data_IF_418938268582
#
_entry.id   IF_418938268582
#
_cell.length_a   1.000
_cell.length_b   1.000
_cell.length_c   1.000
_cell.angle_alpha   90.00
_cell.angle_beta   90.00
_cell.angle_gamma   90.00
#
_symmetry.space_group_name_H-M   'P 1'
#
loop_
_entity.id
_entity.type
_entity.pdbx_description
1 polymer ?
#
# COMPACT_ATOMS: atom_id res chain seq x y z
N UNK A 1 7.91 22.23 62.92
CA UNK A 1 8.92 23.06 61.35
C UNK A 1 10.13 22.32 61.05
N UNK A 2 10.20 21.97 60.11
CA UNK A 2 11.14 22.10 59.46
C UNK A 2 11.17 21.63 58.10
N UNK A 3 11.67 22.96 57.35
CA UNK A 3 11.40 23.04 55.83
C UNK A 3 12.68 21.88 54.69
N UNK A 4 12.00 21.29 53.97
CA UNK A 4 12.10 21.29 52.69
C UNK A 4 13.95 21.55 52.59
N UNK A 5 14.59 20.40 51.70
CA UNK A 5 15.18 20.47 50.78
C UNK A 5 16.26 19.14 50.12
N UNK A 6 15.84 18.78 49.18
CA UNK A 6 16.86 18.08 48.17
C UNK A 6 17.02 16.54 47.67
N UNK A 7 15.52 16.45 47.15
CA UNK A 7 15.44 14.81 46.16
C UNK A 7 16.27 15.00 45.25
N UNK A 8 17.45 14.36 45.18
CA UNK A 8 18.16 13.99 44.54
C UNK A 8 17.90 12.26 43.68
N UNK A 9 16.87 12.23 43.26
CA UNK A 9 16.62 10.97 42.53
C UNK A 9 16.97 11.09 40.80
N UNK A 10 18.58 10.54 40.65
CA UNK A 10 19.14 10.88 39.55
C UNK A 10 18.00 9.51 38.39
N UNK A 11 17.30 10.51 37.99
CA UNK A 11 16.33 10.08 36.40
C UNK A 11 17.24 9.44 35.58
N UNK A 12 17.54 7.87 35.59
CA UNK A 12 18.36 7.45 34.29
C UNK A 12 17.63 7.91 33.01
N UNK A 13 18.09 8.63 32.09
CA UNK A 13 17.86 9.43 30.92
C UNK A 13 18.09 7.79 30.07
N UNK A 14 16.60 6.75 30.19
CA UNK A 14 16.64 5.42 28.69
C UNK A 14 15.75 6.48 27.84
N UNK A 15 16.43 6.97 26.40
CA UNK A 15 16.69 7.76 25.56
C UNK A 15 16.12 6.34 24.70
N UNK A 16 14.77 5.93 24.28
CA UNK A 16 14.25 5.36 23.23
C UNK A 16 14.31 6.13 22.40
N UNK A 17 15.47 6.12 21.29
CA UNK A 17 15.39 6.23 19.95
C UNK A 17 14.54 5.35 19.38
N UNK A 18 13.38 5.82 19.35
CA UNK A 18 12.90 4.97 18.33
C UNK A 18 12.72 5.78 17.01
N UNK A 19 13.55 4.72 16.32
CA UNK A 19 14.11 4.93 14.54
C UNK A 19 12.65 4.93 13.91
N UNK A 20 11.51 5.88 13.60
CA UNK A 20 10.99 5.79 13.20
C UNK A 20 11.48 6.90 12.07
N UNK A 21 11.80 5.98 10.97
CA UNK A 21 12.25 6.28 9.59
C UNK A 21 11.00 6.63 9.08
N UNK A 22 10.93 8.00 7.72
CA UNK A 22 9.86 7.96 7.24
C UNK A 22 9.57 6.91 6.66
N UNK A 23 8.32 6.13 6.30
CA UNK A 23 8.23 5.47 5.83
C UNK A 23 7.76 5.96 3.97
N UNK A 24 8.92 5.86 3.53
CA UNK A 24 9.24 6.56 1.92
C UNK A 24 8.62 5.30 0.91
N UNK A 25 7.54 5.91 0.75
CA UNK A 25 6.63 5.42 -0.21
C UNK A 25 7.65 5.83 -1.91
N UNK A 26 8.69 5.44 -2.01
CA UNK A 26 9.39 5.75 -3.27
C UNK A 26 8.91 4.50 -4.29
N UNK A 27 8.02 5.71 -5.17
CA UNK A 27 7.14 4.65 -6.25
C UNK A 27 7.78 3.90 -6.88
N UNK A 28 8.04 2.86 -6.98
CA UNK A 28 8.27 1.71 -7.43
C UNK A 28 7.86 2.02 -9.25
N UNK A 29 8.69 1.04 -10.23
CA UNK A 29 8.13 1.32 -11.21
C UNK A 29 6.84 1.00 -12.02
N UNK A 30 6.39 0.21 -10.95
CA UNK A 30 5.04 -0.24 -10.94
C UNK A 30 4.06 0.78 -10.88
N UNK A 31 4.28 1.16 -9.34
CA UNK A 31 3.71 2.61 -8.89
C UNK A 31 3.68 3.08 -10.03
N UNK A 32 4.50 4.12 -10.00
CA UNK A 32 4.47 5.46 -11.77
C UNK A 32 3.92 4.86 -12.78
N UNK A 33 3.80 3.85 -12.76
CA UNK A 33 2.90 2.75 -14.36
C UNK A 33 1.62 3.00 -13.58
N UNK A 34 1.23 2.28 -12.44
CA UNK A 34 -0.13 2.69 -12.10
C UNK A 34 -0.68 3.72 -12.11
N UNK A 35 0.17 4.90 -11.59
CA UNK A 35 -0.87 6.37 -11.38
C UNK A 35 -0.48 6.97 -13.12
N UNK A 36 0.21 6.35 -13.40
CA UNK A 36 0.12 6.98 -15.16
C UNK A 36 -0.75 7.00 -16.31
N UNK A 37 -0.61 5.14 -16.19
CA UNK A 37 -1.68 4.70 -16.96
C UNK A 37 -3.37 4.16 -16.19
N UNK A 38 -3.61 4.26 -14.93
CA UNK A 38 -4.89 4.29 -14.66
C UNK A 38 -5.48 5.50 -13.67
N UNK A 39 -4.35 6.22 -13.06
CA UNK A 39 -4.70 7.19 -12.16
C UNK A 39 -5.78 8.46 -13.15
N UNK A 40 -5.92 8.17 -14.00
CA UNK A 40 -6.94 9.35 -14.48
C UNK A 40 -8.29 9.09 -14.77
N UNK A 41 -8.51 8.05 -14.71
CA UNK A 41 -9.73 6.88 -14.34
C UNK A 41 -9.92 6.63 -13.32
N UNK A 42 -9.10 5.97 -12.56
CA UNK A 42 -9.01 5.63 -11.28
C UNK A 42 -8.39 6.44 -9.92
N UNK A 43 -8.70 6.22 -8.49
CA UNK A 43 -7.89 6.79 -7.82
C UNK A 43 -6.48 6.48 -7.89
N UNK A 44 -5.26 7.74 -7.81
CA UNK A 44 -3.62 6.90 -8.41
C UNK A 44 -3.46 6.06 -7.21
N UNK A 45 -3.76 5.65 -6.11
CA UNK A 45 -3.38 4.72 -4.54
C UNK A 45 -3.88 3.56 -4.90
N UNK A 46 -3.29 2.80 -5.12
CA UNK A 46 -3.24 1.25 -5.55
C UNK A 46 -4.00 0.54 -4.56
N UNK A 47 -3.46 1.27 -2.83
CA UNK A 47 -4.38 0.07 -2.35
C UNK A 47 -5.94 0.95 -2.12
N UNK A 48 -6.03 2.20 -2.16
CA UNK A 48 -7.36 2.84 -2.18
C UNK A 48 -7.92 2.23 -3.18
N UNK A 49 -7.72 1.90 -4.72
CA UNK A 49 -8.10 1.10 -5.59
C UNK A 49 -8.91 -0.18 -5.29
N UNK A 50 -7.51 -0.95 -4.95
CA UNK A 50 -8.28 -2.09 -4.14
C UNK A 50 -9.09 -2.14 -3.41
N UNK A 51 -9.47 -1.41 -2.16
CA UNK A 51 -10.62 -1.29 -1.79
C UNK A 51 -12.04 -1.35 -2.35
N UNK A 52 -11.74 -0.30 -3.45
CA UNK A 52 -12.99 0.43 -3.78
C UNK A 52 -13.29 -0.51 -5.37
N UNK A 53 -12.28 -1.21 -6.01
CA UNK A 53 -12.89 -1.73 -7.77
C UNK A 53 -12.50 -3.18 -7.74
N UNK A 54 -12.08 -3.78 -6.59
CA UNK A 54 -11.72 -5.34 -6.63
C UNK A 54 -12.08 -6.06 -5.37
N UNK A 55 -12.59 -7.28 -5.82
CA UNK A 55 -12.61 -8.27 -4.80
C UNK A 55 -11.45 -8.90 -4.63
N UNK A 56 -11.16 -9.48 -3.72
CA UNK A 56 -10.00 -10.78 -3.41
C UNK A 56 -10.71 -11.77 -3.00
N UNK A 57 -10.38 -13.09 -4.07
CA UNK A 57 -10.79 -14.23 -3.60
C UNK A 57 -9.80 -15.48 -3.45
N UNK A 58 -9.98 -16.45 -3.37
CA UNK A 58 -9.22 -17.26 -2.95
C UNK A 58 -8.45 -17.77 -4.35
N UNK A 59 -8.86 -17.73 -5.63
CA UNK A 59 -8.27 -17.87 -6.95
C UNK A 59 -7.91 -16.47 -7.35
N UNK A 60 -7.61 -15.02 -6.55
CA UNK A 60 -6.75 -13.90 -6.99
C UNK A 60 -8.11 -12.35 -7.23
N UNK A 61 -7.65 -11.89 -8.03
CA UNK A 61 -8.62 -10.24 -8.04
C UNK A 61 -8.85 -10.24 -8.95
N UNK A 62 -10.43 -10.30 -8.49
CA UNK A 62 -11.69 -9.81 -9.72
C UNK A 62 -12.23 -8.48 -9.59
N UNK A 63 -12.39 -7.90 -10.75
CA UNK A 63 -12.82 -6.87 -10.47
C UNK A 63 -14.53 -6.54 -9.98
N UNK A 64 -14.92 -5.60 -9.48
CA UNK A 64 -15.88 -5.56 -8.78
C UNK A 64 -17.08 -5.35 -9.86
N UNK A 65 -17.04 -4.34 -10.50
CA UNK A 65 -17.70 -3.58 -11.86
C UNK A 65 -17.80 -4.77 -12.93
N UNK A 66 -16.42 -4.90 -13.35
CA UNK A 66 -16.42 -5.98 -14.23
C UNK A 66 -17.46 -7.44 -14.04
N UNK A 67 -16.74 -8.27 -13.39
CA UNK A 67 -17.19 -9.38 -12.84
C UNK A 67 -16.33 -10.36 -13.33
N UNK A 68 -14.44 -9.54 -13.74
CA UNK A 68 -13.72 -10.65 -14.66
C UNK A 68 -12.40 -10.82 -13.55
N UNK A 69 -11.62 -11.78 -13.78
CA UNK A 69 -10.41 -11.53 -13.24
C UNK A 69 -9.62 -10.00 -13.93
N UNK A 70 -8.49 -9.65 -13.01
CA UNK A 70 -8.48 -8.08 -13.24
C UNK A 70 -7.46 -8.16 -14.49
N UNK A 71 -6.28 -9.21 -14.28
CA UNK A 71 -5.55 -9.83 -15.58
C UNK A 71 -5.95 -10.09 -16.75
N UNK A 72 -7.33 -10.71 -16.85
CA UNK A 72 -8.66 -11.06 -18.21
C UNK A 72 -8.62 -9.76 -18.71
N UNK A 73 -8.90 -8.74 -17.67
CA UNK A 73 -9.90 -7.51 -18.01
C UNK A 73 -8.65 -6.33 -18.60
N UNK A 74 -7.29 -6.13 -17.87
CA UNK A 74 -6.65 -5.47 -18.76
C UNK A 74 -5.97 -6.37 -20.14
N UNK A 75 -5.97 -7.22 -19.98
CA UNK A 75 -5.75 -7.92 -21.37
C UNK A 75 -6.69 -8.00 -22.82
N UNK A 76 -7.77 -7.52 -22.10
CA UNK A 76 -8.98 -7.16 -22.94
C UNK A 76 -8.66 -5.36 -23.53
N UNK A 77 -7.71 -5.16 -23.43
CA UNK A 77 -7.33 -3.23 -23.66
C UNK A 77 -7.78 -2.51 -22.95
N UNK A 78 -8.08 -2.65 -21.70
CA UNK A 78 -8.04 -1.35 -20.34
C UNK A 78 -7.15 -1.22 -19.97
N UNK A 79 -7.15 -0.35 -19.63
CA UNK A 79 -5.35 0.63 -19.61
C UNK A 79 -4.31 0.90 -20.53
N UNK A 80 -4.37 0.02 -21.91
CA UNK A 80 -3.85 0.35 -22.81
C UNK A 80 -2.73 -0.19 -22.46
N UNK A 81 -2.55 -0.96 -22.09
CA UNK A 81 -0.89 -1.62 -21.18
C UNK A 81 -0.53 -2.78 -22.35
N UNK A 82 0.37 -2.57 -22.56
CA UNK A 82 1.55 -3.85 -22.87
C UNK A 82 1.17 -4.89 -22.37
N UNK A 83 1.36 -6.31 -22.85
CA UNK A 83 1.92 -7.52 -21.96
C UNK A 83 2.84 -7.53 -20.84
N UNK A 84 3.72 -6.72 -21.24
CA UNK A 84 4.84 -6.82 -19.87
C UNK A 84 4.42 -5.57 -18.98
N UNK A 85 3.49 -4.85 -19.25
CA UNK A 85 3.04 -4.01 -18.46
C UNK A 85 1.82 -4.48 -17.94
N UNK A 86 1.38 -5.10 -18.35
CA UNK A 86 -0.21 -5.78 -17.43
C UNK A 86 0.78 -6.59 -16.38
N UNK A 87 2.00 -7.41 -16.65
CA UNK A 87 2.89 -8.15 -15.83
C UNK A 87 3.08 -7.32 -14.66
N UNK A 88 3.20 -6.08 -14.71
CA UNK A 88 4.27 -5.62 -13.49
C UNK A 88 2.75 -5.10 -12.94
N UNK A 89 1.51 -4.06 -13.26
CA UNK A 89 0.70 -4.01 -12.64
C UNK A 89 0.47 -4.81 -12.05
N UNK A 90 0.11 -6.41 -12.16
CA UNK A 90 -1.27 -7.24 -11.55
C UNK A 90 0.42 -7.74 -10.76
N UNK A 91 1.49 -7.59 -10.25
CA UNK A 91 2.76 -8.12 -9.64
C UNK A 91 2.58 -6.72 -8.40
N UNK A 92 2.32 -5.88 -8.89
CA UNK A 92 2.25 -4.23 -7.96
C UNK A 92 0.90 -5.05 -7.08
N UNK A 93 0.16 -5.34 -7.97
CA UNK A 93 -1.62 -5.08 -7.25
C UNK A 93 -1.60 -6.38 -6.24
N UNK A 94 -1.02 -7.40 -6.65
CA UNK A 94 -0.54 -8.61 -5.37
C UNK A 94 -0.04 -8.11 -4.04
N UNK A 95 1.19 -7.82 -4.88
CA UNK A 95 1.92 -7.11 -3.59
C UNK A 95 1.27 -6.05 -2.44
N UNK A 96 0.61 -4.87 -2.81
CA UNK A 96 0.16 -4.07 -2.19
C UNK A 96 -1.04 -4.79 -1.46
N UNK A 97 -2.33 -5.70 -1.93
CA UNK A 97 -3.25 -6.69 -1.37
C UNK A 97 -2.38 -6.98 0.07
N UNK A 98 -1.77 -8.12 -0.57
CA UNK A 98 -0.70 -8.91 0.75
C UNK A 98 -0.30 -7.79 1.44
N UNK A 99 0.14 -6.63 1.75
CA UNK A 99 0.82 -5.76 2.32
C UNK A 99 -0.21 -5.36 3.26
N UNK A 100 -1.32 -5.06 2.70
CA UNK A 100 -2.37 -4.24 3.15
C UNK A 100 -3.33 -5.90 3.95
N UNK A 101 -2.75 -6.56 4.20
CA UNK A 101 -3.30 -8.39 4.91
C UNK A 101 -2.45 -7.70 5.75
N UNK A 102 -1.42 -7.55 5.97
CA UNK A 102 -0.37 -7.71 7.06
C UNK A 102 -0.54 -6.33 8.28
N UNK A 103 -1.52 -5.93 7.70
CA UNK A 103 -1.52 -4.83 8.72
C UNK A 103 -3.46 -4.75 9.74
N UNK A 104 -3.92 -5.85 8.92
CA UNK A 104 -5.44 -5.95 9.43
C UNK A 104 -5.49 -7.19 10.45
N UNK A 105 -4.76 -8.01 10.71
CA UNK A 105 -4.78 -9.10 11.42
C UNK A 105 -3.35 -8.98 12.56
#
# INVERSE_FOLDING_TARGET
>A
MLETRMLKTALAALVCAASFGPAQAQGSDAQTLFETKCGSCHVPDASEFLEQKVIVTGDGLVGEGSKMPVQTFLESGHGRLEPAEITLIMEHLETVQDSSQLILN
#
